data_IF_675602502555
#
_entry.id   IF_675602502555
#
_cell.length_a   1.000
_cell.length_b   1.000
_cell.length_c   1.000
_cell.angle_alpha   90.00
_cell.angle_beta   90.00
_cell.angle_gamma   90.00
#
_symmetry.space_group_name_H-M   'P 1'
#
loop_
_entity.id
_entity.type
_entity.pdbx_description
1 polymer ?
#
# COMPACT_ATOMS: atom_id res chain seq x y z
N UNK A 1 -48.83 -35.91 54.14
CA UNK A 1 -48.20 -36.52 52.39
C UNK A 1 -47.00 -35.26 51.59
N UNK A 2 -45.83 -35.98 51.60
CA UNK A 2 -45.13 -34.79 51.58
C UNK A 2 -44.56 -35.15 49.73
N UNK A 3 -44.70 -33.81 48.83
CA UNK A 3 -44.62 -33.58 47.55
C UNK A 3 -42.91 -32.98 47.45
N UNK A 4 -41.93 -33.23 47.43
CA UNK A 4 -40.67 -33.07 47.25
C UNK A 4 -40.30 -31.97 45.61
N UNK A 5 -40.27 -30.62 45.66
CA UNK A 5 -40.24 -29.86 45.41
C UNK A 5 -39.03 -30.10 44.76
N UNK A 6 -37.88 -30.39 43.63
CA UNK A 6 -36.67 -30.59 42.76
C UNK A 6 -36.35 -29.33 42.44
N UNK A 7 -35.71 -28.30 42.99
CA UNK A 7 -35.30 -27.09 41.91
C UNK A 7 -34.01 -27.61 41.31
N UNK A 8 -34.32 -27.64 40.14
CA UNK A 8 -33.21 -27.82 39.00
C UNK A 8 -32.12 -26.34 38.95
N UNK A 9 -30.91 -26.40 39.66
CA UNK A 9 -30.24 -25.20 39.39
C UNK A 9 -29.01 -25.32 38.17
N UNK A 10 -29.81 -24.64 36.93
CA UNK A 10 -29.17 -24.57 35.77
C UNK A 10 -27.75 -23.82 35.82
N UNK A 11 -26.83 -24.00 36.17
CA UNK A 11 -25.82 -23.59 36.08
C UNK A 11 -25.57 -22.81 34.68
N UNK A 12 -25.58 -21.67 34.24
CA UNK A 12 -25.19 -21.10 32.97
C UNK A 12 -23.74 -20.50 33.13
N UNK A 13 -22.74 -21.27 32.52
CA UNK A 13 -21.24 -21.05 32.42
C UNK A 13 -21.73 -20.05 31.55
N UNK A 14 -21.47 -18.92 31.96
CA UNK A 14 -21.05 -17.66 30.77
C UNK A 14 -19.40 -17.76 30.81
N UNK A 15 -18.96 -18.35 29.33
CA UNK A 15 -17.73 -18.31 28.66
C UNK A 15 -17.35 -17.21 28.88
N UNK A 16 -16.74 -16.28 29.68
CA UNK A 16 -16.24 -14.86 29.66
C UNK A 16 -15.04 -15.00 28.52
N UNK A 17 -15.02 -14.75 27.38
CA UNK A 17 -14.07 -15.02 25.98
C UNK A 17 -13.35 -13.81 26.62
N UNK A 18 -12.43 -13.55 27.08
CA UNK A 18 -11.51 -12.09 27.59
C UNK A 18 -11.03 -12.09 26.50
N UNK A 19 -11.68 -11.15 25.63
CA UNK A 19 -10.93 -10.41 24.34
C UNK A 19 -9.41 -9.75 25.17
N UNK A 20 -8.56 -10.52 25.08
CA UNK A 20 -6.75 -9.91 25.17
C UNK A 20 -6.84 -8.35 24.61
N UNK A 21 -6.59 -7.24 25.50
CA UNK A 21 -6.41 -5.96 24.92
C UNK A 21 -5.17 -6.30 23.79
N UNK A 22 -5.50 -6.09 22.43
CA UNK A 22 -3.98 -6.25 22.09
C UNK A 22 -3.22 -5.62 22.05
N UNK A 23 -2.23 -6.02 23.11
CA UNK A 23 -1.29 -5.07 23.95
C UNK A 23 -0.27 -4.72 22.38
N UNK A 24 0.09 -3.43 22.09
CA UNK A 24 1.33 -2.83 21.33
C UNK A 24 2.52 -3.72 21.75
N UNK A 25 2.45 -4.68 21.39
CA UNK A 25 4.11 -5.48 21.65
C UNK A 25 4.78 -4.99 20.56
N UNK A 26 6.07 -4.82 20.92
CA UNK A 26 7.41 -4.06 20.08
C UNK A 26 7.55 -5.73 19.55
N UNK A 27 7.44 -5.95 17.98
CA UNK A 27 7.87 -6.43 16.70
C UNK A 27 9.07 -7.34 17.60
N UNK A 28 8.40 -8.78 17.68
CA UNK A 28 9.88 -9.49 18.10
C UNK A 28 10.70 -9.63 16.70
N UNK A 29 12.07 -10.00 17.18
CA UNK A 29 12.99 -9.55 16.08
C UNK A 29 13.01 -10.74 14.84
N UNK A 30 12.31 -11.56 15.22
CA UNK A 30 11.66 -13.04 13.99
C UNK A 30 10.68 -12.38 12.97
N UNK A 31 9.49 -11.72 13.74
CA UNK A 31 8.35 -10.82 12.83
C UNK A 31 9.43 -10.16 11.71
N UNK A 32 9.99 -9.17 12.48
CA UNK A 32 10.73 -8.01 12.05
C UNK A 32 11.95 -8.56 10.50
N UNK A 33 12.24 -9.71 10.78
CA UNK A 33 12.99 -10.50 10.06
C UNK A 33 12.46 -11.55 8.95
N UNK A 34 11.14 -11.68 9.17
CA UNK A 34 10.21 -12.55 8.02
C UNK A 34 9.65 -11.20 7.59
N UNK A 35 9.36 -10.23 7.83
CA UNK A 35 8.41 -9.05 7.40
C UNK A 35 9.59 -8.32 6.41
N UNK A 36 10.84 -8.32 7.10
CA UNK A 36 12.33 -8.41 5.72
C UNK A 36 12.25 -8.82 4.45
N UNK A 37 12.19 -9.98 4.55
CA UNK A 37 12.36 -11.13 3.51
C UNK A 37 10.77 -11.29 2.76
N UNK A 38 9.66 -10.46 3.49
CA UNK A 38 8.47 -10.77 2.38
C UNK A 38 8.93 -9.10 1.52
N UNK A 39 9.76 -8.14 2.16
CA UNK A 39 9.46 -6.61 1.23
C UNK A 39 10.66 -7.55 0.82
N UNK A 40 12.05 -8.24 0.61
CA UNK A 40 12.43 -8.48 -1.02
C UNK A 40 12.40 -9.34 -1.38
N UNK A 41 11.23 -10.28 -0.97
CA UNK A 41 11.14 -11.26 -2.11
C UNK A 41 9.66 -10.87 -2.77
N UNK A 42 9.11 -9.66 -2.43
CA UNK A 42 8.22 -9.01 -3.88
C UNK A 42 8.74 -7.93 -4.06
N UNK A 43 10.24 -7.74 -3.92
CA UNK A 43 10.50 -6.75 -5.01
C UNK A 43 10.96 -4.85 -4.24
N UNK A 44 10.13 -4.84 -3.32
CA UNK A 44 9.36 -3.72 -2.57
C UNK A 44 10.89 -2.88 -2.78
N UNK A 45 12.35 -3.22 -2.80
CA UNK A 45 13.17 -2.34 -2.85
C UNK A 45 13.49 -1.80 -4.03
N UNK A 46 13.34 -2.75 -4.63
CA UNK A 46 13.61 -2.33 -6.98
C UNK A 46 12.47 -1.57 -7.14
N UNK A 47 10.98 -1.91 -6.51
CA UNK A 47 9.71 -0.95 -6.59
C UNK A 47 10.05 0.56 -5.45
N UNK A 48 10.80 0.76 -4.89
CA UNK A 48 11.22 2.03 -4.05
C UNK A 48 11.97 2.92 -5.13
N UNK A 49 12.82 2.11 -4.97
CA UNK A 49 14.00 2.86 -6.29
C UNK A 49 13.72 3.30 -7.35
N UNK A 50 12.68 2.64 -8.20
CA UNK A 50 12.59 2.64 -9.44
C UNK A 50 10.74 3.98 -9.45
N UNK A 51 10.51 4.39 -8.21
CA UNK A 51 9.26 5.37 -7.80
C UNK A 51 10.45 6.60 -7.83
N UNK A 52 11.07 6.15 -6.95
CA UNK A 52 12.50 7.44 -6.18
C UNK A 52 12.60 8.03 -7.87
N UNK A 53 13.29 7.21 -9.13
CA UNK A 53 13.81 7.70 -9.93
C UNK A 53 12.93 8.60 -10.84
N UNK A 54 11.25 8.02 -11.26
CA UNK A 54 10.04 8.90 -11.47
C UNK A 54 9.90 10.06 -10.96
N UNK A 55 9.80 10.40 -9.31
CA UNK A 55 9.60 11.78 -8.63
C UNK A 55 10.77 12.54 -8.97
N UNK A 56 12.50 12.24 -8.85
CA UNK A 56 13.05 13.18 -9.50
C UNK A 56 12.88 13.60 -11.08
N UNK A 57 12.39 12.67 -12.17
CA UNK A 57 12.40 13.14 -13.00
C UNK A 57 11.61 13.79 -13.09
N UNK A 58 10.49 13.80 -12.47
CA UNK A 58 9.25 14.71 -12.76
C UNK A 58 9.25 16.33 -11.97
N UNK A 59 10.43 16.16 -10.77
CA UNK A 59 10.57 17.58 -10.17
C UNK A 59 11.73 18.62 -11.36
N UNK A 60 12.20 17.27 -12.31
CA UNK A 60 13.39 18.37 -13.42
C UNK A 60 12.99 19.42 -13.85
N UNK A 61 11.77 19.68 -14.67
CA UNK A 61 11.09 20.93 -15.13
C UNK A 61 10.95 22.15 -13.62
N UNK A 62 10.78 21.99 -13.16
CA UNK A 62 10.60 22.85 -11.80
C UNK A 62 11.87 23.38 -11.09
N UNK A 63 13.00 22.19 -11.27
CA UNK A 63 14.44 22.83 -10.85
C UNK A 63 14.95 23.53 -12.16
N UNK A 64 14.49 23.04 -13.57
CA UNK A 64 15.73 23.51 -14.61
C UNK A 64 15.13 24.72 -15.08
N UNK A 65 14.00 24.76 -15.28
CA UNK A 65 13.41 26.46 -14.97
C UNK A 65 13.74 26.82 -16.93
N UNK A 66 14.02 25.94 -17.74
CA UNK A 66 14.33 26.02 -19.29
C UNK A 66 16.07 26.95 -19.29
N UNK A 67 16.43 26.61 -18.10
CA UNK A 67 17.91 26.89 -17.87
C UNK A 67 18.46 25.46 -18.37
N UNK A 68 19.50 25.76 -19.72
CA UNK A 68 20.25 24.61 -20.26
C UNK A 68 21.60 23.93 -19.46
N UNK A 69 22.01 25.47 -18.60
CA UNK A 69 23.12 24.63 -18.02
C UNK A 69 23.07 24.09 -16.88
N UNK A 70 21.62 24.34 -15.79
CA UNK A 70 20.90 23.83 -14.66
C UNK A 70 20.63 22.22 -15.58
N UNK A 71 19.51 21.84 -16.50
CA UNK A 71 19.26 20.57 -17.58
C UNK A 71 20.74 20.02 -17.25
N UNK A 72 21.73 20.17 -18.07
CA UNK A 72 23.15 19.30 -17.84
C UNK A 72 23.78 19.23 -16.33
N UNK A 73 23.67 19.87 -15.53
CA UNK A 73 24.29 19.79 -14.43
C UNK A 73 23.06 18.95 -13.71
N UNK A 74 22.39 18.74 -13.84
CA UNK A 74 20.69 18.07 -12.97
C UNK A 74 21.00 16.80 -13.77
N UNK A 75 21.18 16.29 -14.60
CA UNK A 75 21.12 15.19 -15.59
C UNK A 75 22.65 14.72 -14.67
N UNK A 76 23.41 15.25 -14.68
CA UNK A 76 24.98 14.55 -14.37
C UNK A 76 24.68 14.41 -12.87
N UNK A 77 24.32 15.57 -12.02
CA UNK A 77 24.08 14.71 -10.98
C UNK A 77 22.66 13.64 -10.50
N UNK A 78 22.22 13.32 -10.92
CA UNK A 78 21.11 12.29 -11.22
C UNK A 78 21.58 11.27 -10.51
N UNK A 79 22.19 10.63 -11.13
CA UNK A 79 22.68 9.27 -10.63
C UNK A 79 23.27 9.01 -9.55
N UNK A 80 24.47 10.23 -8.87
CA UNK A 80 24.80 10.45 -8.02
C UNK A 80 23.73 10.34 -6.44
N UNK A 81 22.67 11.47 -7.04
CA UNK A 81 21.53 11.35 -6.02
C UNK A 81 20.94 10.23 -5.36
N UNK A 82 20.31 9.64 -6.88
CA UNK A 82 20.24 8.21 -6.75
C UNK A 82 20.83 7.15 -6.11
N UNK A 83 22.32 7.20 -6.03
CA UNK A 83 22.76 6.19 -5.48
C UNK A 83 23.23 6.42 -3.61
N UNK A 84 23.21 7.71 -4.03
CA UNK A 84 23.16 7.86 -2.32
C UNK A 84 21.61 7.44 -1.30
N UNK A 85 20.52 7.85 -2.41
CA UNK A 85 19.50 7.05 -2.01
C UNK A 85 19.44 5.69 -1.91
N UNK A 86 20.46 4.86 -2.82
CA UNK A 86 20.17 3.34 -2.36
C UNK A 86 20.92 3.01 -1.52
N UNK A 87 22.21 3.77 -0.90
CA UNK A 87 22.15 3.38 0.21
C UNK A 87 22.11 3.61 1.42
N UNK A 88 20.81 4.40 1.72
CA UNK A 88 20.25 4.08 2.68
C UNK A 88 19.03 3.28 2.44
N UNK A 89 18.65 2.65 1.55
CA UNK A 89 17.55 1.90 1.21
C UNK A 89 17.20 0.75 1.96
N UNK A 90 18.30 -0.08 2.57
CA UNK A 90 18.12 -0.61 4.24
C UNK A 90 17.66 0.07 4.92
N UNK A 91 17.93 0.84 5.69
CA UNK A 91 17.24 1.93 6.29
C UNK A 91 15.61 2.19 6.64
N UNK A 92 15.31 2.39 5.22
CA UNK A 92 13.90 2.59 4.60
C UNK A 92 12.81 0.90 4.68
N UNK A 93 13.69 -0.08 4.14
CA UNK A 93 13.28 -1.19 4.33
C UNK A 93 13.15 -1.93 5.77
N UNK A 94 13.69 -1.73 6.46
CA UNK A 94 13.60 -1.52 8.28
C UNK A 94 12.52 -1.30 8.60
N UNK A 95 12.27 0.07 8.16
CA UNK A 95 10.99 0.90 9.13
C UNK A 95 10.23 0.44 8.19
N UNK A 96 9.72 -0.02 6.89
CA UNK A 96 8.66 -0.43 6.49
C UNK A 96 8.62 -1.67 6.92
N UNK A 97 9.91 -2.77 7.35
CA UNK A 97 9.41 -3.93 7.69
C UNK A 97 9.10 -4.10 9.02
N UNK A 98 9.04 -2.82 10.02
CA UNK A 98 8.62 -2.90 11.42
C UNK A 98 7.38 -2.42 11.50
N UNK A 99 6.83 -1.45 10.50
CA UNK A 99 5.15 -1.71 10.13
C UNK A 99 4.34 -2.56 9.99
N UNK A 100 4.91 -3.47 8.83
CA UNK A 100 4.37 -5.16 8.80
C UNK A 100 4.28 -5.76 10.02
N UNK A 101 5.40 -5.94 10.96
CA UNK A 101 5.43 -6.80 12.05
C UNK A 101 4.64 -6.43 12.82
N UNK A 102 4.33 -5.15 13.27
CA UNK A 102 3.15 -4.61 13.71
C UNK A 102 1.41 -5.17 13.47
N UNK A 103 1.69 -5.27 12.58
CA UNK A 103 0.20 -5.85 11.72
C UNK A 103 0.24 -7.69 11.65
N UNK A 104 1.41 -7.79 11.43
CA UNK A 104 1.01 -9.36 11.00
C UNK A 104 1.90 -10.15 11.66
N UNK A 105 1.74 -11.43 12.23
CA UNK A 105 2.79 -12.34 12.90
C UNK A 105 3.67 -12.80 12.42
N UNK A 106 4.96 -13.73 12.51
CA UNK A 106 5.99 -14.03 11.39
C UNK A 106 5.52 -15.29 11.04
N UNK A 107 4.34 -16.03 11.27
CA UNK A 107 3.91 -17.43 10.32
C UNK A 107 3.30 -16.39 9.27
N UNK A 108 2.09 -15.79 9.15
CA UNK A 108 1.12 -14.62 8.54
C UNK A 108 2.32 -14.62 7.52
N UNK A 109 3.55 -13.75 7.95
CA UNK A 109 4.50 -13.12 6.94
C UNK A 109 5.46 -14.34 6.18
N UNK A 110 5.74 -15.44 6.79
CA UNK A 110 6.16 -16.76 5.87
C UNK A 110 5.73 -17.63 4.89
N UNK A 111 4.09 -17.56 5.20
CA UNK A 111 3.34 -18.37 4.81
C UNK A 111 3.17 -17.17 3.07
N UNK A 112 3.39 -15.53 3.27
CA UNK A 112 3.04 -14.62 2.25
C UNK A 112 4.10 -15.01 1.26
N UNK A 113 5.53 -14.66 2.43
CA UNK A 113 7.11 -15.31 1.68
C UNK A 113 6.86 -16.51 0.49
N UNK A 114 6.19 -17.25 0.98
CA UNK A 114 6.26 -18.93 0.15
C UNK A 114 5.12 -18.49 -0.87
N UNK A 115 4.09 -17.95 -0.90
CA UNK A 115 3.41 -17.52 -1.75
C UNK A 115 3.74 -16.83 -2.78
N UNK A 116 4.54 -15.75 -2.70
CA UNK A 116 5.56 -15.07 -3.45
C UNK A 116 6.33 -15.91 -3.95
N UNK A 117 7.05 -16.80 -3.27
CA UNK A 117 8.43 -17.13 -4.09
C UNK A 117 7.60 -18.17 -5.05
N UNK A 118 6.14 -18.71 -5.07
CA UNK A 118 5.76 -19.51 -6.12
C UNK A 118 5.47 -19.38 -7.28
N UNK A 119 5.10 -19.65 -8.45
CA UNK A 119 5.01 -19.27 -10.03
C UNK A 119 3.68 -18.22 -10.31
N UNK A 120 2.77 -18.66 -9.18
CA UNK A 120 1.86 -17.10 -9.29
C UNK A 120 1.85 -15.94 -9.10
N UNK A 121 2.92 -16.26 -7.36
CA UNK A 121 3.62 -14.87 -6.99
C UNK A 121 4.02 -13.86 -7.83
N UNK A 122 5.33 -15.03 -8.15
CA UNK A 122 6.71 -14.36 -9.25
C UNK A 122 5.72 -13.60 -10.20
N UNK A 123 4.67 -14.14 -10.65
CA UNK A 123 4.20 -13.62 -12.08
C UNK A 123 2.99 -12.28 -11.86
N UNK A 124 3.13 -11.89 -10.86
CA UNK A 124 1.79 -11.09 -10.34
C UNK A 124 2.91 -9.83 -9.84
N UNK A 125 4.16 -10.54 -9.27
CA UNK A 125 5.52 -9.31 -8.77
C UNK A 125 5.91 -8.67 -10.63
N UNK A 126 6.20 -9.58 -11.31
CA UNK A 126 6.57 -8.95 -12.62
C UNK A 126 5.23 -8.54 -13.40
N UNK A 127 4.29 -8.61 -13.23
CA UNK A 127 3.25 -7.77 -14.25
C UNK A 127 2.49 -6.96 -13.39
N UNK A 128 2.55 -6.32 -12.21
CA UNK A 128 2.35 -5.62 -11.65
C UNK A 128 2.14 -4.02 -12.08
N UNK A 129 3.34 -3.91 -12.16
CA UNK A 129 3.69 -2.33 -12.77
C UNK A 129 3.05 -2.30 -14.19
N UNK A 130 2.72 -3.11 -14.91
CA UNK A 130 1.99 -3.13 -16.33
C UNK A 130 0.78 -3.05 -16.35
N UNK A 131 -0.08 -3.67 -14.97
CA UNK A 131 -1.62 -4.11 -14.57
C UNK A 131 -1.92 -2.77 -14.04
N UNK A 132 -0.81 -2.05 -12.72
CA UNK A 132 -1.05 -0.82 -12.56
C UNK A 132 -1.44 0.26 -13.55
N UNK A 133 -0.19 0.53 -14.37
CA UNK A 133 -0.24 1.26 -15.43
C UNK A 133 -1.32 1.05 -16.29
N UNK A 134 -1.99 0.08 -17.00
CA UNK A 134 -3.29 -0.60 -17.66
C UNK A 134 -4.13 0.56 -16.83
N UNK A 135 -4.66 -0.17 -15.61
CA UNK A 135 -5.49 -0.10 -14.63
C UNK A 135 -5.83 1.63 -14.62
N UNK A 136 -4.83 2.82 -14.36
CA UNK A 136 -4.74 3.82 -14.46
C UNK A 136 -5.25 4.56 -15.82
N UNK A 137 -4.82 4.16 -16.57
CA UNK A 137 -5.34 4.00 -18.36
C UNK A 137 -7.03 4.25 -18.36
N UNK A 138 -7.55 3.10 -17.72
CA UNK A 138 -8.59 2.49 -17.33
C UNK A 138 -9.32 3.48 -16.60
N UNK A 139 -9.18 3.91 -15.59
CA UNK A 139 -9.64 5.26 -14.48
C UNK A 139 -9.83 6.44 -15.38
N UNK A 140 -8.63 6.86 -15.89
CA UNK A 140 -8.71 8.21 -16.38
C UNK A 140 -9.75 8.29 -17.56
N UNK A 141 -10.18 6.76 -18.29
CA UNK A 141 -11.00 7.36 -19.09
C UNK A 141 -12.20 7.20 -18.71
N UNK A 142 -12.63 6.32 -17.67
CA UNK A 142 -13.90 6.27 -17.18
C UNK A 142 -13.93 7.54 -16.65
N UNK A 143 -13.16 8.56 -15.59
CA UNK A 143 -13.21 9.81 -15.75
C UNK A 143 -13.50 10.77 -16.34
N UNK A 144 -12.96 10.76 -17.22
CA UNK A 144 -13.42 11.93 -18.66
C UNK A 144 -14.89 11.39 -19.11
N UNK A 145 -15.09 10.31 -19.14
CA UNK A 145 -16.61 9.91 -19.60
C UNK A 145 -17.70 10.48 -18.89
N UNK A 146 -17.26 10.10 -17.32
CA UNK A 146 -18.15 10.81 -15.97
C UNK A 146 -18.34 12.04 -16.41
N UNK A 147 -17.23 12.47 -16.04
CA UNK A 147 -17.30 14.40 -15.74
C UNK A 147 -17.40 14.70 -17.16
N UNK A 148 -17.92 14.29 -18.39
CA UNK A 148 -18.74 14.78 -19.19
C UNK A 148 -19.93 15.02 -18.94
N UNK A 149 -20.52 13.04 -18.98
CA UNK A 149 -21.38 13.42 -18.57
C UNK A 149 -22.07 13.83 -17.29
N UNK A 150 -21.79 14.00 -16.26
CA UNK A 150 -22.25 14.91 -14.94
C UNK A 150 -21.96 16.42 -15.74
N UNK A 151 -21.33 16.85 -16.13
CA UNK A 151 -21.46 18.32 -16.20
C UNK A 151 -22.95 18.34 -17.21
N UNK A 152 -22.73 17.23 -18.34
CA UNK A 152 -24.31 17.82 -19.41
C UNK A 152 -25.29 17.52 -18.52
N UNK A 153 -25.18 16.72 -17.41
CA UNK A 153 -26.75 16.33 -16.73
C UNK A 153 -27.00 17.92 -15.73
N UNK A 154 -25.97 18.56 -15.17
CA UNK A 154 -26.14 19.51 -14.40
C UNK A 154 -26.30 20.36 -15.26
N UNK A 155 -25.88 20.91 -16.68
CA UNK A 155 -26.05 22.01 -17.31
C UNK A 155 -27.28 21.70 -17.94
N UNK A 156 -28.32 21.02 -18.13
CA UNK A 156 -29.40 20.59 -18.20
C UNK A 156 -30.86 20.90 -17.38
N UNK A 157 -30.33 20.23 -16.13
CA UNK A 157 -30.82 20.57 -14.24
C UNK A 157 -30.99 21.95 -14.20
N UNK A 158 -29.52 22.64 -14.65
CA UNK A 158 -29.77 24.57 -14.14
C UNK A 158 -30.82 24.95 -15.19
N UNK A 159 -30.87 24.34 -16.70
CA UNK A 159 -31.50 24.93 -17.49
C UNK A 159 -33.11 25.31 -16.86
N UNK A 160 -33.49 23.77 -16.49
CA UNK A 160 -34.77 23.30 -16.44
C UNK A 160 -34.76 24.79 -15.35
N UNK A 161 -33.87 25.08 -14.31
CA UNK A 161 -34.25 25.74 -13.55
C UNK A 161 -34.06 27.13 -13.47
N UNK A 162 -34.27 27.76 -14.83
CA UNK A 162 -34.24 28.88 -15.31
C UNK A 162 -33.03 29.59 -15.68
N UNK A 163 -31.72 29.04 -15.45
CA UNK A 163 -30.69 29.29 -15.80
C UNK A 163 -30.11 29.64 -17.03
N UNK A 164 -29.72 30.43 -17.63
CA UNK A 164 -29.67 31.22 -18.76
C UNK A 164 -27.82 30.53 -19.30
N UNK A 165 -27.15 29.67 -19.39
CA UNK A 165 -25.73 28.91 -19.15
C UNK A 165 -25.63 27.67 -20.64
#
# INVERSE_FOLDING_TARGET
>A
MHKHSRILAVCLTVCFFAAEPARSQTPSPDTIAAARELLVTFGGADQIKATMAIVMKSLKPAIVQNRLEVERDFDAMLPLVLESFNTRMNEVIDQIAAVYARTFTADELREAVAFYRGPTGQKIVQKLPALLQESMAVGQRFGQSIGSELRDRMMDELRKRGHNI
#
